data_IF_316197933723
#
_entry.id   IF_316197933723
#
_cell.length_a   1.000
_cell.length_b   1.000
_cell.length_c   1.000
_cell.angle_alpha   90.00
_cell.angle_beta   90.00
_cell.angle_gamma   90.00
#
_symmetry.space_group_name_H-M   'P 1'
#
loop_
_entity.id
_entity.type
_entity.pdbx_description
1 polymer ?
#
# COMPACT_ATOMS: atom_id res chain seq x y z
N UNK A 1 -43.62 0.77 -26.53
CA UNK A 1 -42.71 0.32 -26.51
C UNK A 1 -41.23 0.99 -26.13
N UNK A 2 -41.22 2.44 -26.43
CA UNK A 2 -40.04 2.92 -26.13
C UNK A 2 -39.53 3.10 -24.74
N UNK A 3 -40.87 3.56 -23.64
CA UNK A 3 -39.94 3.91 -22.49
C UNK A 3 -39.34 2.63 -21.61
N UNK A 4 -39.62 1.34 -22.20
CA UNK A 4 -38.63 0.34 -21.53
C UNK A 4 -37.45 -0.03 -21.79
N UNK A 5 -37.04 0.88 -23.58
CA UNK A 5 -35.90 0.85 -23.70
C UNK A 5 -35.27 1.83 -23.07
N UNK A 6 -35.58 3.23 -22.36
CA UNK A 6 -34.55 4.29 -22.10
C UNK A 6 -34.61 3.37 -20.50
N UNK A 7 -35.26 2.57 -19.37
CA UNK A 7 -35.17 2.13 -18.73
C UNK A 7 -33.58 1.29 -18.36
N UNK A 8 -33.85 0.27 -19.41
CA UNK A 8 -33.11 -0.58 -19.18
C UNK A 8 -31.42 0.00 -19.48
N UNK A 9 -31.44 0.83 -20.69
CA UNK A 9 -30.32 1.63 -21.05
C UNK A 9 -29.58 2.63 -19.86
N UNK A 10 -31.06 3.42 -19.00
CA UNK A 10 -30.30 3.56 -17.94
C UNK A 10 -29.67 2.88 -16.02
N UNK A 11 -30.66 2.03 -16.46
CA UNK A 11 -29.74 0.86 -15.73
C UNK A 11 -28.61 0.28 -15.65
N UNK A 12 -28.28 0.17 -17.11
CA UNK A 12 -26.95 -0.64 -17.40
C UNK A 12 -26.05 0.35 -17.77
N UNK A 13 -26.02 1.90 -17.59
CA UNK A 13 -25.05 2.59 -17.64
C UNK A 13 -24.73 3.18 -15.87
N UNK A 14 -25.69 2.78 -15.07
CA UNK A 14 -25.50 3.43 -13.78
C UNK A 14 -25.09 2.06 -12.93
N UNK A 15 -25.30 0.60 -13.62
CA UNK A 15 -24.45 -0.26 -13.56
C UNK A 15 -22.96 -0.36 -13.86
N UNK A 16 -22.63 0.27 -15.50
CA UNK A 16 -21.10 0.44 -15.65
C UNK A 16 -20.61 1.37 -14.94
N UNK A 17 -21.53 2.41 -14.64
CA UNK A 17 -21.05 3.61 -13.51
C UNK A 17 -20.55 2.96 -11.91
N UNK A 18 -21.29 2.32 -12.10
CA UNK A 18 -21.22 1.61 -9.86
C UNK A 18 -19.52 0.70 -10.41
N UNK A 19 -19.92 0.21 -11.57
CA UNK A 19 -18.52 -0.88 -11.43
C UNK A 19 -17.22 -0.24 -12.04
N UNK A 20 -17.09 1.03 -12.90
CA UNK A 20 -15.93 1.95 -12.52
C UNK A 20 -15.49 2.56 -11.14
N UNK A 21 -16.70 2.41 -10.27
CA UNK A 21 -16.42 3.28 -9.09
C UNK A 21 -15.43 1.77 -8.41
N UNK A 22 -15.68 0.54 -8.46
CA UNK A 22 -14.75 -0.69 -8.07
C UNK A 22 -13.54 -0.74 -8.80
N UNK A 23 -12.88 0.03 -9.02
CA UNK A 23 -11.52 0.29 -8.85
C UNK A 23 -10.95 -0.53 -8.03
N UNK A 24 -10.17 -1.96 -8.14
CA UNK A 24 -9.47 -2.05 -6.52
C UNK A 24 -8.04 -1.52 -6.41
N UNK A 25 -8.27 -0.44 -5.53
CA UNK A 25 -7.00 0.23 -5.29
C UNK A 25 -5.88 -1.00 -4.24
N UNK A 26 -5.09 -1.08 -5.48
CA UNK A 26 -4.20 -1.38 -4.43
C UNK A 26 -3.42 -1.32 -3.17
N UNK A 27 -3.95 -1.58 -2.03
CA UNK A 27 -3.22 -1.44 -1.00
C UNK A 27 -2.04 -1.59 -1.18
N UNK A 28 -1.07 -1.22 -0.79
CA UNK A 28 0.71 -1.27 -1.37
C UNK A 28 0.45 -1.19 0.77
N UNK A 29 1.01 -2.47 1.15
CA UNK A 29 1.33 -2.73 2.67
C UNK A 29 2.79 -2.39 2.87
N UNK A 30 2.62 -2.25 4.25
CA UNK A 30 4.26 -1.80 4.90
C UNK A 30 4.11 -2.15 6.50
N UNK A 31 4.66 -2.85 7.29
CA UNK A 31 4.69 -3.43 8.22
C UNK A 31 6.12 -3.48 9.12
N UNK A 32 5.71 -3.10 10.38
CA UNK A 32 6.75 -3.33 11.25
C UNK A 32 6.93 -4.34 11.54
N UNK A 33 7.56 -5.27 12.33
CA UNK A 33 7.72 -6.43 13.51
C UNK A 33 9.37 -6.54 13.90
N UNK A 34 9.13 -7.85 14.89
CA UNK A 34 10.64 -7.96 15.71
C UNK A 34 11.01 -9.49 14.84
N UNK A 35 12.30 -9.45 15.14
CA UNK A 35 12.47 -10.58 15.05
C UNK A 35 14.13 -11.05 16.72
N UNK A 36 13.87 -12.17 16.93
CA UNK A 36 13.11 -12.95 16.98
C UNK A 36 11.76 -12.01 17.38
N UNK A 37 10.39 -12.72 16.86
CA UNK A 37 9.56 -12.57 17.98
C UNK A 37 9.13 -13.12 19.52
N UNK A 38 9.80 -14.51 19.38
CA UNK A 38 9.35 -14.99 20.35
C UNK A 38 10.56 -16.20 21.44
N UNK A 39 10.94 -16.08 22.21
CA UNK A 39 12.32 -17.02 22.72
C UNK A 39 11.92 -16.85 24.34
N UNK A 40 13.71 -17.78 24.71
CA UNK A 40 13.14 -17.42 26.48
C UNK A 40 14.71 -17.59 26.43
N UNK A 41 15.06 -16.56 27.46
CA UNK A 41 16.07 -16.03 28.40
C UNK A 41 16.10 -16.31 29.77
N UNK A 42 17.38 -15.97 29.89
CA UNK A 42 17.33 -16.32 31.51
C UNK A 42 17.50 -15.28 32.37
N UNK A 43 17.34 -14.85 33.65
CA UNK A 43 17.54 -14.05 34.40
C UNK A 43 18.41 -13.51 34.61
N UNK A 44 19.30 -11.93 34.16
CA UNK A 44 20.14 -11.37 34.16
C UNK A 44 21.14 -12.04 32.88
N UNK A 45 20.42 -12.13 31.96
CA UNK A 45 21.19 -12.42 30.60
C UNK A 45 20.90 -10.94 29.67
N UNK A 46 21.40 -11.07 28.48
CA UNK A 46 21.33 -10.11 28.35
C UNK A 46 20.80 -10.90 26.36
N UNK A 47 19.33 -10.32 26.06
CA UNK A 47 19.77 -10.49 24.54
C UNK A 47 19.03 -9.62 23.24
N UNK A 48 19.35 -10.01 22.36
CA UNK A 48 18.95 -8.86 21.28
C UNK A 48 17.47 -9.23 20.38
N UNK A 49 16.93 -7.97 20.27
CA UNK A 49 16.10 -7.65 19.43
C UNK A 49 15.74 -6.92 18.27
N UNK A 50 15.77 -7.27 17.29
CA UNK A 50 15.79 -6.62 15.73
C UNK A 50 14.16 -5.77 15.54
N UNK A 51 14.43 -4.81 15.69
CA UNK A 51 12.81 -4.32 14.84
C UNK A 51 13.52 -4.16 13.28
N UNK A 52 11.96 -4.27 12.93
CA UNK A 52 12.29 -4.80 10.65
C UNK A 52 10.96 -4.19 10.36
N UNK A 53 11.39 -3.84 8.78
CA UNK A 53 10.61 -3.44 8.23
C UNK A 53 10.42 -4.37 7.20
N UNK A 54 9.20 -4.69 6.65
CA UNK A 54 8.74 -5.23 5.40
C UNK A 54 7.81 -4.36 4.50
N UNK A 55 8.38 -4.26 3.62
CA UNK A 55 7.70 -3.17 2.39
C UNK A 55 7.36 -3.88 1.06
N UNK A 56 6.27 -3.51 0.40
CA UNK A 56 6.49 -3.77 -0.82
C UNK A 56 5.83 -2.91 -1.69
N UNK A 57 6.01 -1.75 -1.20
CA UNK A 57 6.64 -0.47 -2.41
C UNK A 57 7.78 0.37 -1.59
N UNK A 58 8.35 0.59 -2.38
CA UNK A 58 9.63 1.52 -1.77
C UNK A 58 9.27 2.78 -0.88
N UNK A 59 9.79 2.63 0.21
CA UNK A 59 9.79 3.38 1.51
C UNK A 59 10.85 4.86 1.74
N UNK A 60 10.64 6.04 2.57
CA UNK A 60 11.75 6.48 2.43
C UNK A 60 11.39 7.43 3.83
N UNK A 61 10.98 7.24 4.71
CA UNK A 61 11.00 7.13 5.86
C UNK A 61 10.22 6.36 6.95
N UNK A 62 10.62 5.59 8.08
CA UNK A 62 10.54 5.00 9.45
C UNK A 62 10.41 5.51 10.69
N UNK A 63 9.35 5.94 11.38
CA UNK A 63 8.95 6.35 12.50
C UNK A 63 8.66 5.36 13.43
N UNK A 64 8.98 5.31 14.68
CA UNK A 64 8.40 4.22 15.49
C UNK A 64 8.42 4.45 17.36
N UNK A 65 7.62 3.87 18.57
CA UNK A 65 7.68 4.10 19.16
C UNK A 65 7.52 2.15 19.77
N UNK A 66 9.02 1.62 20.62
CA UNK A 66 8.67 0.25 21.05
C UNK A 66 8.98 0.42 22.30
N UNK A 67 7.44 -0.29 23.33
CA UNK A 67 7.03 -0.50 24.49
C UNK A 67 7.17 -1.58 25.12
N UNK A 68 8.16 -1.26 26.11
CA UNK A 68 7.84 -2.79 26.95
C UNK A 68 7.50 -2.84 28.61
N UNK A 69 7.29 -3.71 29.69
CA UNK A 69 7.22 -3.59 30.88
C UNK A 69 8.62 -3.49 31.25
N UNK A 70 8.91 -2.48 32.41
CA UNK A 70 10.05 -2.14 32.87
C UNK A 70 10.34 -3.17 34.20
N UNK A 71 9.43 -3.80 34.62
CA UNK A 71 9.19 -4.53 35.61
C UNK A 71 9.78 -6.04 35.01
N UNK A 72 10.24 -6.28 33.84
CA UNK A 72 10.87 -7.80 33.38
C UNK A 72 11.89 -6.81 32.38
N UNK A 73 12.12 -5.97 32.03
CA UNK A 73 12.80 -5.51 30.99
C UNK A 73 13.92 -4.76 31.66
N UNK A 74 14.70 -4.09 30.77
CA UNK A 74 15.26 -2.70 30.69
C UNK A 74 16.11 -2.72 29.35
N UNK A 75 16.27 -1.63 28.59
CA UNK A 75 16.95 -1.87 27.72
C UNK A 75 18.25 -0.81 27.98
N UNK A 76 19.61 -1.94 27.44
CA UNK A 76 20.91 -1.69 28.08
C UNK A 76 21.44 -0.30 26.83
N UNK A 77 21.24 -1.08 25.65
CA UNK A 77 21.75 -0.23 24.29
C UNK A 77 20.76 -0.36 22.99
N UNK A 78 20.96 0.45 22.46
CA UNK A 78 20.19 0.95 20.73
C UNK A 78 20.99 0.96 19.97
N UNK A 79 21.64 -0.45 19.01
CA UNK A 79 22.37 -0.26 18.27
C UNK A 79 21.77 0.13 16.91
N UNK A 80 22.38 0.85 15.92
CA UNK A 80 22.11 1.41 14.65
C UNK A 80 22.78 0.56 13.24
N UNK A 81 23.65 -0.29 14.07
CA UNK A 81 24.12 -1.16 12.97
C UNK A 81 23.83 -2.14 11.95
N UNK A 82 24.24 -1.73 10.48
CA UNK A 82 23.31 -2.45 9.50
C UNK A 82 22.04 -1.87 9.37
N UNK A 83 21.24 -0.41 9.94
CA UNK A 83 19.96 -0.27 9.64
C UNK A 83 20.01 0.53 8.08
N UNK A 84 18.78 -0.04 7.68
CA UNK A 84 18.55 0.79 6.57
C UNK A 84 18.69 2.25 5.95
N UNK A 85 18.13 2.43 7.41
CA UNK A 85 18.07 4.14 7.53
C UNK A 85 19.29 5.25 7.15
N UNK A 86 19.36 5.91 6.16
CA UNK A 86 20.32 6.59 5.69
C UNK A 86 20.92 7.28 7.13
N UNK A 87 20.10 8.37 7.50
CA UNK A 87 20.00 8.96 8.19
C UNK A 87 18.89 9.66 9.38
N UNK A 88 19.27 9.98 10.56
CA UNK A 88 17.88 9.86 11.61
C UNK A 88 17.83 11.08 11.66
N UNK A 89 16.47 11.27 11.66
CA UNK A 89 15.53 12.63 12.10
C UNK A 89 15.90 13.37 13.56
N UNK A 90 16.05 11.94 14.44
CA UNK A 90 16.04 12.24 15.68
C UNK A 90 16.97 10.54 16.06
N UNK A 91 17.83 10.76 16.39
CA UNK A 91 18.97 9.32 17.09
C UNK A 91 17.83 8.49 17.36
N UNK A 92 18.05 7.42 17.74
CA UNK A 92 17.35 6.79 18.81
C UNK A 92 17.84 6.41 19.99
N UNK A 93 17.17 6.35 20.79
CA UNK A 93 16.39 6.80 22.06
C UNK A 93 15.48 6.10 22.86
N UNK A 94 15.89 5.63 24.24
CA UNK A 94 14.69 4.61 25.16
C UNK A 94 15.41 5.02 26.24
N UNK A 95 14.05 5.13 27.31
CA UNK A 95 13.71 5.13 28.76
C UNK A 95 13.27 3.63 29.33
N UNK A 96 14.01 3.48 30.45
CA UNK A 96 13.66 2.74 31.50
C UNK A 96 12.77 3.08 32.13
N UNK A 97 12.33 4.14 32.70
CA UNK A 97 11.35 4.93 33.51
C UNK A 97 10.17 4.45 33.74
N UNK A 98 9.45 4.62 34.78
CA UNK A 98 8.08 4.28 35.13
C UNK A 98 7.95 2.63 34.99
N UNK A 99 6.63 2.42 34.58
CA UNK A 99 6.23 0.61 34.62
C UNK A 99 5.97 0.43 32.84
N UNK A 100 6.40 1.50 32.11
CA UNK A 100 5.79 0.68 30.86
C UNK A 100 7.78 1.89 30.15
N UNK A 101 8.27 1.31 29.71
CA UNK A 101 9.75 1.25 29.24
C UNK A 101 9.54 1.80 27.57
N UNK A 102 10.21 2.62 26.87
CA UNK A 102 10.23 2.83 25.59
C UNK A 102 11.40 2.84 24.95
N UNK A 103 11.51 2.55 23.38
CA UNK A 103 12.54 2.68 22.69
C UNK A 103 11.69 3.48 21.60
N UNK A 104 12.78 5.30 20.88
CA UNK A 104 12.33 5.88 20.36
C UNK A 104 13.14 5.59 19.25
N UNK A 105 12.76 5.70 17.30
CA UNK A 105 13.44 5.74 16.04
C UNK A 105 12.39 6.53 15.32
N UNK A 106 13.41 7.41 14.54
CA UNK A 106 13.12 8.24 13.50
C UNK A 106 14.03 8.64 12.49
N UNK A 107 14.18 8.08 11.46
CA UNK A 107 14.35 8.41 9.98
C UNK A 107 14.47 8.06 8.84
N UNK A 108 15.48 8.20 7.77
CA UNK A 108 14.92 8.47 6.68
C UNK A 108 16.07 7.46 5.53
N UNK A 109 15.54 7.24 4.67
CA UNK A 109 16.04 6.24 3.29
C UNK A 109 15.66 7.49 2.53
N UNK A 110 17.54 7.56 1.94
CA UNK A 110 17.96 8.47 0.77
C UNK A 110 17.34 7.34 -0.59
N UNK A 111 17.20 7.87 -1.89
CA UNK A 111 16.45 7.57 -2.72
C UNK A 111 17.90 6.33 -3.61
N UNK A 112 17.20 4.97 -4.18
CA UNK A 112 15.68 4.35 -4.60
C UNK A 112 15.10 4.64 -3.47
N UNK A 113 15.03 4.40 -1.67
CA UNK A 113 14.21 4.22 -0.99
C UNK A 113 14.61 2.26 -1.22
N UNK A 114 13.95 2.12 -0.17
CA UNK A 114 13.85 0.21 0.43
C UNK A 114 12.79 -0.26 -0.01
N UNK A 115 12.66 -1.18 -0.32
CA UNK A 115 11.68 -2.69 -0.71
C UNK A 115 12.14 -3.69 -0.50
N UNK A 116 11.30 -4.48 0.20
CA UNK A 116 11.62 -5.99 0.82
C UNK A 116 11.61 -6.43 2.13
N UNK A 117 11.86 -7.33 2.67
CA UNK A 117 10.71 -8.13 4.21
C UNK A 117 12.08 -8.01 5.09
N UNK A 118 13.17 -7.57 5.21
CA UNK A 118 14.12 -7.99 6.28
C UNK A 118 14.56 -6.40 6.72
N UNK A 119 14.28 -5.13 6.68
CA UNK A 119 14.70 -3.78 6.30
C UNK A 119 15.00 -3.59 8.05
N UNK A 120 16.39 -3.53 8.25
CA UNK A 120 16.56 -3.50 9.82
C UNK A 120 16.75 -2.17 9.75
N UNK A 121 15.63 -1.55 10.89
CA UNK A 121 15.61 -0.54 12.04
C UNK A 121 16.70 -0.02 12.80
N UNK A 122 16.37 -0.71 13.75
CA UNK A 122 17.46 -0.82 14.98
C UNK A 122 17.51 -1.90 15.39
N UNK A 123 18.50 -2.37 16.21
CA UNK A 123 18.94 -3.73 17.09
C UNK A 123 18.70 -3.08 18.82
N UNK A 124 17.70 -3.70 20.05
CA UNK A 124 17.29 -3.44 20.98
C UNK A 124 18.24 -4.66 21.58
N UNK A 125 19.08 -4.42 22.85
CA UNK A 125 19.44 -4.86 23.40
C UNK A 125 18.61 -4.74 24.69
N UNK A 126 18.40 -6.06 25.11
CA UNK A 126 17.49 -5.64 26.60
C UNK A 126 18.30 -6.98 27.95
N UNK A 127 18.11 -6.22 29.12
CA UNK A 127 18.86 -7.11 30.13
C UNK A 127 17.25 -7.56 30.80
N UNK A 128 17.33 -8.81 31.10
CA UNK A 128 16.44 -9.63 31.69
C UNK A 128 16.08 -9.38 33.42
N UNK A 129 15.51 -8.22 34.03
CA UNK A 129 15.35 -8.13 35.39
C UNK A 129 14.73 -9.44 36.38
N UNK A 130 13.17 -10.09 35.48
CA UNK A 130 12.39 -10.78 36.45
C UNK A 130 12.12 -11.62 35.64
N UNK A 131 12.32 -13.37 36.17
CA UNK A 131 11.17 -14.41 35.93
C UNK A 131 10.15 -14.09 35.35
N UNK A 132 9.43 -14.39 34.27
CA UNK A 132 8.20 -14.00 33.85
C UNK A 132 7.52 -14.29 32.63
N UNK A 133 6.94 -13.36 32.24
CA UNK A 133 7.27 -13.26 30.36
C UNK A 133 6.40 -11.81 30.55
N UNK A 134 7.01 -11.30 29.10
CA UNK A 134 7.06 -9.54 28.91
C UNK A 134 7.17 -9.88 27.67
N UNK A 135 5.87 -8.73 26.84
CA UNK A 135 5.59 -8.25 25.16
C UNK A 135 6.41 -7.41 25.19
N UNK A 136 6.96 -7.06 23.77
CA UNK A 136 7.16 -5.90 22.74
C UNK A 136 6.04 -5.65 22.08
N UNK A 137 5.71 -4.29 21.99
CA UNK A 137 4.76 -3.66 21.17
C UNK A 137 4.71 -2.31 20.94
N UNK A 138 4.50 -2.06 19.26
CA UNK A 138 4.52 -0.81 18.75
C UNK A 138 3.42 0.04 18.99
N UNK A 139 3.77 1.26 19.45
CA UNK A 139 3.20 2.56 19.83
C UNK A 139 3.06 3.42 18.34
N UNK A 140 2.71 4.73 18.85
CA UNK A 140 2.75 5.83 17.67
C UNK A 140 4.13 5.00 16.39
N UNK A 141 3.25 5.35 15.48
CA UNK A 141 4.86 4.37 14.44
C UNK A 141 4.01 5.02 13.00
N UNK A 142 5.07 5.21 11.75
CA UNK A 142 4.96 5.21 10.71
C UNK A 142 5.64 4.81 9.81
N UNK A 143 5.37 5.03 8.44
CA UNK A 143 6.52 4.36 7.33
C UNK A 143 5.94 5.44 5.66
N UNK A 144 6.61 5.85 5.62
CA UNK A 144 6.61 7.00 4.70
C UNK A 144 6.88 5.93 3.24
N UNK A 145 6.04 6.12 2.20
CA UNK A 145 5.96 5.91 0.69
C UNK A 145 7.30 7.32 0.12
N UNK A 146 8.02 6.37 -0.66
CA UNK A 146 8.90 7.03 -1.57
C UNK A 146 8.38 7.98 -2.84
N UNK A 147 6.72 8.32 -2.50
CA UNK A 147 6.70 9.19 -4.00
C UNK A 147 6.36 10.72 -3.66
N UNK A 148 7.40 10.84 -2.46
CA UNK A 148 7.06 12.93 -2.86
C UNK A 148 5.89 13.48 -2.11
N UNK A 149 5.10 12.68 -2.17
CA UNK A 149 3.75 13.34 -1.21
C UNK A 149 3.88 12.82 0.18
N UNK A 150 4.42 12.38 0.62
CA UNK A 150 4.39 11.88 2.46
C UNK A 150 3.65 10.96 2.86
N UNK A 151 3.03 10.58 1.50
CA UNK A 151 1.85 9.03 2.09
C UNK A 151 2.26 8.03 2.40
N UNK A 152 1.86 8.09 4.20
CA UNK A 152 1.73 6.70 5.02
C UNK A 152 1.23 6.04 4.90
N UNK A 153 1.51 4.40 4.61
CA UNK A 153 1.59 3.11 3.71
C UNK A 153 1.82 1.71 5.30
N UNK A 154 2.05 2.40 6.29
CA UNK A 154 2.08 1.51 6.95
C UNK A 154 0.55 0.64 7.41
N UNK A 155 0.08 -0.25 7.06
CA UNK A 155 -0.95 -1.49 7.35
C UNK A 155 -0.86 -2.39 8.41
N UNK A 156 0.59 -2.59 8.63
CA UNK A 156 0.61 -3.85 9.95
C UNK A 156 1.72 -3.32 10.79
N UNK A 157 1.57 -3.59 11.78
CA UNK A 157 2.40 -4.00 12.78
C UNK A 157 2.59 -5.35 14.05
N UNK A 158 3.88 -5.79 14.32
CA UNK A 158 3.46 -7.31 14.85
C UNK A 158 3.78 -6.78 16.54
N UNK A 159 3.96 -8.40 17.12
CA UNK A 159 4.59 -8.21 18.36
C UNK A 159 5.08 -8.77 18.45
N UNK A 160 6.06 -8.89 19.79
CA UNK A 160 6.54 -9.94 20.66
C UNK A 160 6.40 -10.61 22.24
N UNK A 161 6.67 -11.69 22.19
CA UNK A 161 6.86 -12.34 23.64
C UNK A 161 8.07 -13.21 24.20
N UNK A 162 8.09 -12.98 25.18
CA UNK A 162 9.60 -13.39 26.06
C UNK A 162 8.94 -14.18 26.70
N UNK A 163 9.44 -15.25 27.66
CA UNK A 163 9.59 -16.07 28.58
C UNK A 163 11.00 -16.30 29.22
N UNK A 164 10.71 -15.61 30.95
CA UNK A 164 12.26 -15.82 31.34
C UNK A 164 11.99 -16.61 32.68
N UNK A 165 13.48 -17.33 32.19
CA UNK A 165 13.38 -18.89 33.44
C UNK A 165 14.67 -18.06 34.77
N UNK A 166 14.12 -19.01 35.46
CA UNK A 166 15.38 -18.90 36.86
C UNK A 166 16.27 -19.17 36.28
N UNK A 167 17.60 -18.78 36.56
CA UNK A 167 19.03 -19.26 36.61
C UNK A 167 18.81 -20.63 37.25
N UNK A 168 19.35 -21.51 36.34
CA UNK A 168 19.29 -22.85 36.58
C UNK A 168 20.56 -22.65 37.93
N UNK A 169 20.50 -23.07 39.38
CA UNK A 169 21.71 -23.49 39.99
C UNK A 169 22.50 -24.20 39.08
N UNK A 170 24.06 -23.62 38.99
CA UNK A 170 24.87 -24.51 38.32
C UNK A 170 24.88 -25.80 39.20
N UNK A 171 24.15 -26.92 39.05
CA UNK A 171 24.61 -28.25 39.73
C UNK A 171 26.71 -28.19 39.63
N UNK A 172 27.24 -28.12 40.52
CA UNK A 172 28.92 -28.70 40.83
C UNK A 172 28.96 -30.12 40.26
N UNK A 173 28.48 -30.28 38.82
CA UNK A 173 28.95 -31.60 38.29
C UNK A 173 30.56 -30.66 38.36
N UNK A 174 31.45 -31.85 38.96
CA UNK A 174 32.52 -31.82 39.26
C UNK A 174 33.57 -31.96 37.52
N UNK A 175 34.19 -30.65 37.31
CA UNK A 175 35.06 -30.48 35.95
C UNK A 175 35.48 -32.05 35.10
N UNK A 176 35.95 -33.24 36.22
CA UNK A 176 36.24 -34.29 35.47
C UNK A 176 35.09 -34.68 34.89
N UNK A 177 33.75 -34.70 35.02
CA UNK A 177 32.58 -35.40 33.89
C UNK A 177 32.45 -34.72 32.46
N UNK A 178 33.29 -33.42 32.47
CA UNK A 178 33.22 -32.75 31.29
C UNK A 178 34.08 -33.09 30.28
N UNK A 179 35.42 -32.98 30.82
CA UNK A 179 36.33 -33.34 30.04
C UNK A 179 36.07 -34.68 29.39
N UNK A 180 35.37 -35.92 30.25
CA UNK A 180 35.32 -37.64 29.85
C UNK A 180 34.21 -37.64 28.72
N UNK A 181 33.30 -36.52 28.86
CA UNK A 181 32.57 -36.44 27.80
C UNK A 181 32.78 -35.72 26.71
N UNK A 182 33.45 -34.74 26.34
CA UNK A 182 34.22 -34.13 25.37
C UNK A 182 35.41 -34.98 24.25
N UNK A 183 35.96 -35.80 25.80
CA UNK A 183 36.59 -37.27 25.13
C UNK A 183 36.07 -38.12 23.72
N UNK A 184 35.14 -38.60 24.62
CA UNK A 184 34.24 -39.45 23.97
C UNK A 184 33.12 -38.63 22.69
N UNK A 185 33.03 -37.26 23.08
CA UNK A 185 32.56 -37.02 21.96
C UNK A 185 34.02 -37.10 20.58
N UNK A 186 35.02 -36.58 20.95
CA UNK A 186 36.07 -36.58 19.73
C UNK A 186 36.44 -37.77 19.00
N UNK A 187 36.00 -38.78 20.20
CA UNK A 187 36.54 -40.35 19.65
C UNK A 187 35.07 -40.94 18.54
N UNK A 188 34.00 -40.68 18.56
CA UNK A 188 33.15 -40.64 18.07
C UNK A 188 32.95 -39.54 16.95
N UNK A 189 33.87 -38.32 16.54
CA UNK A 189 34.36 -37.91 15.56
C UNK A 189 35.26 -38.02 14.44
N UNK A 190 36.44 -38.98 14.86
CA UNK A 190 37.59 -39.74 14.67
C UNK A 190 37.05 -40.70 14.04
N UNK A 191 36.10 -41.33 14.03
CA UNK A 191 35.25 -42.78 14.02
C UNK A 191 34.41 -42.57 12.35
N UNK A 192 33.86 -41.26 12.78
CA UNK A 192 33.01 -40.68 11.72
C UNK A 192 33.64 -40.20 10.50
N UNK A 193 34.86 -39.47 11.00
CA UNK A 193 35.62 -39.41 9.71
C UNK A 193 36.31 -40.64 8.73
N UNK A 194 36.65 -41.77 9.76
CA UNK A 194 37.57 -42.52 8.98
C UNK A 194 36.80 -43.55 8.22
N UNK A 195 35.38 -44.00 8.22
CA UNK A 195 34.14 -44.06 7.47
C UNK A 195 33.47 -42.97 5.98
N UNK A 196 34.04 -41.86 6.50
CA UNK A 196 34.04 -40.88 5.45
C UNK A 196 35.20 -41.36 4.34
N UNK A 197 36.23 -41.39 5.26
CA UNK A 197 37.43 -41.41 4.16
C UNK A 197 37.62 -42.37 2.91
N UNK A 198 36.47 -44.04 3.77
CA UNK A 198 36.70 -44.99 2.76
C UNK A 198 35.62 -45.04 1.72
N UNK A 199 34.73 -44.27 2.08
CA UNK A 199 33.54 -44.29 1.20
C UNK A 199 33.76 -43.21 0.33
N UNK A 200 34.60 -42.31 -0.09
CA UNK A 200 34.73 -40.97 -1.29
C UNK A 200 35.35 -41.51 -2.28
N UNK A 201 35.11 -42.52 -3.37
CA UNK A 201 35.57 -42.61 -4.66
C UNK A 201 34.70 -42.85 -5.66
N UNK A 202 33.69 -41.98 -5.41
CA UNK A 202 32.75 -41.38 -6.75
C UNK A 202 31.98 -40.14 -6.64
N UNK A 203 33.08 -38.82 -6.85
CA UNK A 203 31.93 -37.69 -7.21
C UNK A 203 30.70 -37.80 -8.09
N UNK A 204 29.53 -37.24 -8.06
CA UNK A 204 28.81 -37.18 -9.37
C UNK A 204 29.04 -35.66 -9.42
N UNK A 205 29.35 -35.50 -11.27
CA UNK A 205 29.29 -34.48 -11.73
C UNK A 205 27.84 -33.84 -12.00
N UNK A 206 27.62 -32.75 -10.93
CA UNK A 206 26.93 -31.62 -11.10
C UNK A 206 26.54 -31.15 -12.88
N UNK A 207 25.81 -31.21 -13.13
CA UNK A 207 25.79 -31.11 -15.18
C UNK A 207 24.57 -29.60 -14.61
N UNK A 208 25.20 -28.50 -14.83
CA UNK A 208 24.71 -27.18 -14.81
C UNK A 208 23.52 -27.06 -15.88
N UNK A 209 21.94 -27.54 -16.19
CA UNK A 209 21.15 -27.59 -17.26
C UNK A 209 21.07 -25.73 -17.32
N UNK A 210 21.92 -25.04 -18.43
CA UNK A 210 21.13 -23.61 -18.69
C UNK A 210 20.12 -23.61 -19.31
N UNK A 211 18.93 -22.70 -18.01
CA UNK A 211 17.96 -22.73 -18.67
C UNK A 211 17.51 -22.01 -19.82
N UNK A 212 16.75 -22.96 -20.54
CA UNK A 212 16.68 -22.49 -22.21
C UNK A 212 15.30 -20.98 -21.88
N UNK A 213 15.68 -19.75 -22.81
CA UNK A 213 14.11 -18.84 -22.64
C UNK A 213 12.83 -19.18 -23.11
N UNK A 214 12.02 -18.83 -21.92
CA UNK A 214 10.23 -19.42 -22.16
C UNK A 214 10.21 -18.32 -23.55
N UNK A 215 9.93 -19.56 -24.02
CA UNK A 215 8.87 -19.84 -25.51
C UNK A 215 7.76 -18.79 -25.22
N UNK A 216 7.61 -17.97 -26.04
CA UNK A 216 6.42 -16.39 -26.08
C UNK A 216 6.52 -15.37 -26.31
N UNK A 217 5.90 -14.22 -25.99
CA UNK A 217 6.12 -12.90 -26.21
C UNK A 217 6.97 -12.66 -25.41
N UNK A 218 7.10 -12.93 -24.10
CA UNK A 218 8.38 -12.60 -22.85
C UNK A 218 9.76 -12.93 -23.20
N UNK A 219 9.99 -14.21 -24.00
CA UNK A 219 10.89 -14.25 -24.64
C UNK A 219 11.57 -13.60 -25.72
N UNK A 220 10.56 -13.20 -26.60
CA UNK A 220 10.30 -11.98 -28.02
C UNK A 220 11.25 -10.75 -26.94
N UNK A 221 9.90 -10.34 -26.06
CA UNK A 221 10.68 -9.09 -25.57
C UNK A 221 11.82 -9.12 -24.83
N UNK A 222 12.66 -10.20 -24.56
CA UNK A 222 14.04 -10.02 -23.90
C UNK A 222 14.71 -9.91 -24.94
N UNK A 223 15.13 -10.46 -26.44
CA UNK A 223 15.71 -10.57 -27.34
C UNK A 223 15.73 -9.01 -27.76
N UNK A 224 14.58 -8.28 -27.26
CA UNK A 224 14.60 -6.61 -28.40
C UNK A 224 15.72 -5.62 -27.92
N UNK A 225 16.32 -4.67 -28.35
CA UNK A 225 17.01 -3.95 -28.25
C UNK A 225 16.61 -3.00 -27.32
N UNK A 226 17.68 -2.46 -26.05
CA UNK A 226 16.99 -1.44 -25.15
C UNK A 226 15.98 -0.43 -25.82
N UNK A 227 16.14 0.08 -26.78
CA UNK A 227 15.80 1.21 -27.51
C UNK A 227 14.34 0.70 -27.96
N UNK A 228 14.15 -0.49 -28.43
CA UNK A 228 13.23 -1.09 -28.96
C UNK A 228 12.00 -0.88 -27.77
N UNK A 229 12.40 -1.52 -27.02
CA UNK A 229 11.63 -1.85 -25.64
C UNK A 229 11.04 -0.53 -24.67
N UNK A 230 11.56 0.57 -24.95
CA UNK A 230 11.71 1.74 -24.49
C UNK A 230 11.03 2.77 -25.54
N UNK A 231 10.87 2.41 -26.93
CA UNK A 231 9.40 2.75 -27.55
C UNK A 231 8.46 1.76 -27.60
N UNK A 232 8.29 0.87 -27.21
CA UNK A 232 7.30 0.29 -27.12
C UNK A 232 6.27 0.46 -25.91
N UNK A 233 7.32 0.74 -24.92
CA UNK A 233 6.81 1.25 -24.20
C UNK A 233 6.15 2.34 -23.60
N UNK A 234 6.61 3.43 -23.97
CA UNK A 234 5.95 4.98 -24.48
C UNK A 234 4.88 5.13 -25.61
N UNK A 235 5.12 3.89 -26.43
CA UNK A 235 3.70 3.78 -26.96
C UNK A 235 2.41 3.76 -26.57
N UNK A 236 2.98 2.30 -25.74
CA UNK A 236 1.74 2.06 -24.76
C UNK A 236 1.41 3.27 -23.72
N UNK A 237 2.51 4.00 -23.22
CA UNK A 237 2.09 4.94 -22.09
C UNK A 237 1.07 6.12 -22.97
N UNK A 238 1.49 6.51 -23.86
CA UNK A 238 0.86 7.41 -24.95
C UNK A 238 -0.89 6.96 -25.57
N UNK A 239 -1.22 6.03 -25.82
CA UNK A 239 -2.41 5.49 -26.06
C UNK A 239 -2.94 5.41 -24.71
N UNK A 240 -2.60 4.46 -23.41
CA UNK A 240 -3.08 5.03 -22.30
C UNK A 240 -3.57 5.94 -21.86
N UNK A 241 -2.87 6.82 -21.88
CA UNK A 241 -3.30 8.71 -21.91
C UNK A 241 -4.39 9.21 -22.47
N UNK A 242 -4.31 8.89 -24.04
CA UNK A 242 -4.93 9.11 -25.30
C UNK A 242 -6.56 8.30 -25.04
N UNK A 243 -6.61 6.80 -24.48
CA UNK A 243 -7.78 6.82 -23.76
C UNK A 243 -8.10 7.48 -22.30
N UNK A 244 -7.54 7.28 -21.59
CA UNK A 244 -8.12 8.55 -20.47
C UNK A 244 -8.15 9.78 -20.82
N UNK A 245 -8.12 10.58 -21.40
CA UNK A 245 -8.48 11.92 -22.24
C UNK A 245 -10.13 11.54 -22.94
N UNK A 246 -10.16 10.89 -23.70
CA UNK A 246 -11.39 10.51 -23.70
C UNK A 246 -12.02 9.90 -23.43
N UNK A 247 -12.12 8.85 -22.10
CA UNK A 247 -13.08 8.75 -21.14
C UNK A 247 -13.49 9.58 -20.31
N UNK A 248 -12.63 10.25 -20.09
CA UNK A 248 -12.72 11.83 -19.38
C UNK A 248 -13.54 12.94 -19.67
N UNK A 249 -13.55 13.14 -21.20
CA UNK A 249 -14.49 14.11 -21.88
C UNK A 249 -15.69 12.92 -22.24
N UNK A 250 -15.38 12.11 -22.48
CA UNK A 250 -17.05 11.26 -22.60
C UNK A 250 -17.61 11.51 -21.17
N UNK A 251 -17.02 10.91 -20.32
CA UNK A 251 -18.01 11.15 -18.91
C UNK A 251 -18.41 12.70 -18.84
N UNK A 252 -17.87 14.19 -19.03
CA UNK A 252 -18.06 15.33 -19.00
C UNK A 252 -19.50 15.02 -19.76
N UNK A 253 -19.38 14.70 -20.85
CA UNK A 253 -20.64 14.55 -21.93
C UNK A 253 -21.97 14.23 -20.90
N UNK A 254 -21.62 12.77 -21.05
CA UNK A 254 -22.68 12.32 -19.89
C UNK A 254 -23.15 13.20 -18.82
N UNK A 255 -22.16 13.42 -17.57
CA UNK A 255 -22.89 14.57 -16.88
C UNK A 255 -23.54 15.82 -17.16
N UNK A 256 -23.03 16.45 -18.78
CA UNK A 256 -23.75 17.32 -19.28
C UNK A 256 -25.27 16.74 -19.41
N UNK A 257 -25.43 15.63 -19.79
CA UNK A 257 -27.04 14.82 -20.57
C UNK A 257 -27.36 14.36 -19.10
N UNK A 258 -27.09 13.82 -18.25
CA UNK A 258 -27.88 13.57 -16.91
C UNK A 258 -28.44 15.10 -16.09
N UNK A 259 -27.25 15.93 -16.60
CA UNK A 259 -28.05 17.33 -15.79
C UNK A 259 -29.37 17.59 -16.65
N UNK A 260 -29.27 17.36 -18.20
CA UNK A 260 -30.33 17.96 -19.04
C UNK A 260 -31.51 17.23 -18.90
N UNK A 261 -31.03 15.82 -18.20
CA UNK A 261 -32.36 14.57 -18.60
C UNK A 261 -33.24 15.17 -16.56
N UNK A 262 -32.09 15.42 -15.96
CA UNK A 262 -32.42 15.85 -14.58
C UNK A 262 -33.34 17.13 -14.29
N UNK A 263 -33.05 17.81 -15.40
CA UNK A 263 -34.01 19.29 -15.66
C UNK A 263 -35.12 18.86 -16.24
N UNK A 264 -35.48 18.05 -17.22
CA UNK A 264 -36.42 17.65 -17.86
C UNK A 264 -37.22 16.44 -17.25
N UNK A 265 -37.23 15.60 -16.01
CA UNK A 265 -37.66 15.22 -15.11
C UNK A 265 -38.34 15.76 -13.78
N UNK A 266 -37.25 16.80 -13.87
CA UNK A 266 -37.24 17.94 -12.55
C UNK A 266 -38.46 17.68 -11.20
N UNK A 267 -39.32 17.97 -11.64
CA UNK A 267 -39.96 17.80 -10.62
C UNK A 267 -40.76 16.35 -10.15
N UNK A 268 -40.11 15.28 -10.80
CA UNK A 268 -40.61 14.14 -10.56
C UNK A 268 -39.02 13.43 -9.44
N UNK A 269 -38.27 13.82 -9.26
CA UNK A 269 -36.71 13.54 -9.16
C UNK A 269 -36.44 14.27 -7.83
N UNK A 270 -36.97 15.54 -7.97
CA UNK A 270 -37.16 16.03 -6.72
C UNK A 270 -38.31 15.49 -5.86
N UNK A 271 -39.06 15.49 -6.03
CA UNK A 271 -40.34 15.08 -5.22
C UNK A 271 -39.39 13.65 -4.64
N UNK A 272 -38.88 12.10 -5.51
CA UNK A 272 -38.69 11.22 -4.91
C UNK A 272 -37.30 11.18 -3.99
N UNK A 273 -36.65 12.33 -4.68
CA UNK A 273 -35.81 12.61 -3.15
C UNK A 273 -36.23 13.02 -2.09
N UNK A 274 -37.00 14.49 -2.12
CA UNK A 274 -37.50 14.86 -1.20
C UNK A 274 -38.05 13.75 -0.29
N UNK A 275 -38.68 12.70 -0.93
CA UNK A 275 -39.55 12.01 0.28
C UNK A 275 -38.81 10.42 0.80
N UNK A 276 -37.27 10.43 0.01
CA UNK A 276 -36.77 10.02 0.52
C UNK A 276 -35.71 10.33 1.62
N UNK A 277 -35.36 11.48 1.84
CA UNK A 277 -34.72 12.08 2.98
C UNK A 277 -35.49 13.03 3.61
N UNK A 278 -36.76 13.21 3.58
CA UNK A 278 -37.86 13.66 4.78
C UNK A 278 -37.95 12.11 5.14
N UNK A 279 -37.96 10.83 4.61
CA UNK A 279 -38.09 9.74 6.11
C UNK A 279 -36.84 9.58 6.48
N UNK A 280 -35.68 10.08 6.20
CA UNK A 280 -34.19 9.81 6.85
C UNK A 280 -34.04 11.51 7.82
N UNK A 281 -34.60 12.37 7.37
CA UNK A 281 -34.64 13.15 8.48
C UNK A 281 -35.85 12.98 9.21
N UNK A 282 -37.22 12.79 9.55
CA UNK A 282 -37.87 12.23 10.57
C UNK A 282 -37.19 10.82 11.24
N UNK A 283 -36.69 10.17 11.05
CA UNK A 283 -35.43 9.26 11.85
C UNK A 283 -34.48 9.89 12.69
N UNK A 284 -33.80 10.66 12.01
CA UNK A 284 -32.69 11.39 12.90
C UNK A 284 -33.18 12.85 13.82
N UNK A 285 -34.47 13.20 13.20
CA UNK A 285 -34.91 14.17 14.36
C UNK A 285 -36.07 13.66 15.41
N UNK A 286 -36.45 12.52 15.20
CA UNK A 286 -37.08 11.93 16.38
C UNK A 286 -36.60 11.17 17.41
N UNK A 287 -35.15 10.76 16.82
CA UNK A 287 -34.00 10.65 17.73
C UNK A 287 -33.56 11.95 19.20
N UNK A 288 -33.55 13.43 18.35
CA UNK A 288 -33.04 14.30 18.78
C UNK A 288 -34.15 14.90 19.20
N UNK A 289 -35.33 14.63 19.43
CA UNK A 289 -36.46 15.17 20.49
C UNK A 289 -36.89 16.49 20.03
N UNK A 290 -36.48 16.95 18.36
CA UNK A 290 -36.94 18.29 17.94
C UNK A 290 -38.09 18.55 17.18
N UNK A 291 -38.83 19.56 17.15
CA UNK A 291 -39.97 19.61 16.63
C UNK A 291 -40.58 19.53 15.06
N UNK A 292 -41.05 18.46 15.08
CA UNK A 292 -41.16 18.18 13.53
C UNK A 292 -41.70 19.02 12.57
N UNK A 293 -42.51 20.00 12.58
CA UNK A 293 -43.41 20.93 11.84
C UNK A 293 -42.69 22.06 11.13
N UNK A 294 -41.66 22.46 12.17
CA UNK A 294 -41.27 23.49 11.34
C UNK A 294 -40.24 23.24 10.25
N UNK A 295 -38.90 22.44 10.70
CA UNK A 295 -38.16 21.47 9.42
C UNK A 295 -38.29 21.25 8.10
N UNK A 296 -39.76 20.67 8.32
CA UNK A 296 -40.70 19.80 6.98
C UNK A 296 -41.09 21.22 6.65
N UNK A 297 -41.94 22.24 6.93
CA UNK A 297 -42.18 23.57 6.14
C UNK A 297 -40.82 23.20 5.36
N UNK A 298 -39.49 24.59 6.23
CA UNK A 298 -38.62 24.86 5.16
C UNK A 298 -37.98 24.14 4.22
N UNK A 299 -37.57 22.76 4.54
CA UNK A 299 -37.34 21.80 3.28
C UNK A 299 -38.31 21.62 2.48
N UNK A 300 -39.36 21.94 2.63
CA UNK A 300 -40.80 21.59 1.24
C UNK A 300 -40.25 22.59 0.66
N UNK A 301 -39.94 24.37 1.67
CA UNK A 301 -40.48 25.26 0.78
C UNK A 301 -39.06 25.49 -0.38
N UNK A 302 -37.97 25.31 0.54
CA UNK A 302 -36.72 25.65 -0.38
C UNK A 302 -36.45 24.33 -1.54
N UNK A 303 -36.97 23.39 -1.21
CA UNK A 303 -36.85 22.38 -2.21
C UNK A 303 -38.28 22.80 -3.41
N UNK A 304 -39.37 23.58 -2.95
CA UNK A 304 -40.36 23.64 -3.91
C UNK A 304 -39.40 25.02 -4.95
N UNK A 305 -39.19 25.73 -4.23
CA UNK A 305 -38.19 27.27 -4.84
C UNK A 305 -36.89 26.55 -5.26
N UNK A 306 -36.10 25.66 -5.03
CA UNK A 306 -35.15 24.79 -6.06
C UNK A 306 -35.56 24.39 -7.28
N UNK A 307 -37.22 23.59 -7.28
CA UNK A 307 -37.82 23.40 -8.77
C UNK A 307 -38.05 24.55 -9.72
N UNK A 308 -38.46 25.60 -9.28
CA UNK A 308 -38.75 26.98 -9.59
C UNK A 308 -37.34 28.03 -10.43
N UNK A 309 -36.37 27.71 -9.63
CA UNK A 309 -35.37 27.83 -10.34
C UNK A 309 -34.02 26.93 -11.18
N UNK A 310 -34.27 25.86 -11.12
CA UNK A 310 -33.90 24.78 -12.12
C UNK A 310 -34.48 25.20 -13.41
N UNK A 311 -36.23 25.49 -13.07
CA UNK A 311 -36.88 25.71 -14.49
C UNK A 311 -36.59 26.84 -15.36
N UNK A 312 -36.55 27.89 -14.53
CA UNK A 312 -36.09 29.44 -15.19
C UNK A 312 -34.52 29.26 -16.15
N UNK A 313 -33.96 28.30 -16.01
CA UNK A 313 -32.48 28.29 -16.53
C UNK A 313 -32.34 28.29 -17.99
N UNK A 314 -32.11 29.02 -19.23
CA UNK A 314 -32.03 28.79 -20.80
C UNK A 314 -31.61 27.34 -20.91
N UNK A 315 -32.26 26.78 -22.09
CA UNK A 315 -32.10 25.70 -22.66
C UNK A 315 -30.56 25.04 -23.39
N UNK A 316 -30.11 24.17 -23.18
CA UNK A 316 -29.02 23.22 -23.35
C UNK A 316 -29.27 22.39 -24.11
N UNK A 317 -28.21 22.00 -25.64
CA UNK A 317 -28.94 21.01 -26.34
C UNK A 317 -28.99 19.72 -25.84
N UNK A 318 -29.32 18.96 -26.74
CA UNK A 318 -29.52 17.23 -26.60
C UNK A 318 -28.31 16.53 -26.58
N UNK A 319 -28.02 15.39 -25.92
CA UNK A 319 -27.13 14.70 -25.94
C UNK A 319 -26.65 14.07 -27.36
N UNK A 320 -27.36 13.66 -28.28
CA UNK A 320 -27.22 13.78 -29.72
C UNK A 320 -26.72 14.43 -30.64
N UNK A 321 -27.25 16.33 -29.93
CA UNK A 321 -26.55 17.13 -30.29
C UNK A 321 -24.52 17.62 -29.87
N UNK A 322 -24.75 17.15 -28.89
CA UNK A 322 -23.51 16.99 -27.80
C UNK A 322 -22.69 16.07 -28.31
N UNK A 323 -22.88 15.02 -28.49
CA UNK A 323 -22.13 13.76 -29.16
C UNK A 323 -21.70 14.19 -30.34
N UNK A 324 -22.83 14.58 -31.53
CA UNK A 324 -22.39 14.80 -32.80
C UNK A 324 -21.63 16.30 -32.64
N UNK A 325 -21.29 17.38 -31.87
CA UNK A 325 -20.34 18.08 -31.64
C UNK A 325 -19.40 18.00 -31.27
N UNK A 326 -19.06 17.05 -30.31
CA UNK A 326 -18.25 16.54 -29.48
C UNK A 326 -17.29 15.70 -30.75
N UNK A 327 -17.84 14.58 -31.70
CA UNK A 327 -17.24 13.78 -32.49
C UNK A 327 -16.62 14.60 -33.96
N UNK A 328 -17.65 15.75 -33.95
CA UNK A 328 -17.12 16.78 -34.95
C UNK A 328 -15.69 17.65 -34.47
N UNK A 329 -15.78 17.73 -33.40
CA UNK A 329 -14.52 18.71 -32.56
C UNK A 329 -13.24 17.84 -32.40
N UNK A 330 -13.51 16.18 -32.08
CA UNK A 330 -12.55 15.49 -32.10
C UNK A 330 -12.23 14.88 -33.56
N UNK A 331 -13.24 15.04 -34.85
CA UNK A 331 -12.43 14.64 -35.90
C UNK A 331 -11.39 15.89 -36.41
N UNK A 332 -11.84 16.87 -36.07
CA UNK A 332 -11.28 18.17 -36.33
C UNK A 332 -9.63 18.74 -35.67
N UNK A 333 -9.76 18.09 -34.96
CA UNK A 333 -8.47 18.34 -33.72
C UNK A 333 -7.42 17.07 -34.27
N UNK A 334 -7.77 15.85 -34.78
CA UNK A 334 -7.29 14.78 -35.09
C UNK A 334 -6.87 15.35 -36.63
N UNK A 335 -7.44 15.79 -37.37
CA UNK A 335 -6.99 16.32 -38.74
C UNK A 335 -5.91 17.49 -38.47
N UNK A 336 -5.95 18.39 -37.72
CA UNK A 336 -5.41 19.83 -37.35
C UNK A 336 -3.98 18.74 -37.02
N UNK A 337 -4.06 18.20 -36.42
CA UNK A 337 -2.62 17.41 -35.69
C UNK A 337 -1.79 16.64 -37.02
N UNK A 338 -2.43 15.63 -37.94
CA UNK A 338 -2.23 15.22 -38.92
C UNK A 338 -1.63 15.86 -40.30
N UNK A 339 -2.02 16.68 -40.65
CA UNK A 339 -2.23 17.81 -41.58
C UNK A 339 -0.76 18.88 -41.18
N UNK A 340 -0.43 19.50 -39.74
CA UNK A 340 0.45 19.85 -39.02
C UNK A 340 2.02 19.72 -39.03
N UNK A 341 2.01 18.14 -39.01
CA UNK A 341 2.89 17.26 -39.35
C UNK A 341 3.46 17.27 -40.60
N UNK A 342 2.29 17.40 -41.88
CA UNK A 342 2.65 17.02 -43.29
C UNK A 342 3.36 18.65 -43.70
N UNK A 343 2.95 19.58 -43.46
CA UNK A 343 3.50 21.05 -43.91
C UNK A 343 5.09 21.41 -42.70
N UNK A 344 5.40 20.66 -41.86
CA UNK A 344 6.73 20.72 -41.85
C UNK A 344 7.93 20.17 -42.11
N UNK A 345 7.30 18.79 -42.92
CA UNK A 345 8.40 17.81 -43.49
C UNK A 345 9.02 18.67 -44.89
N UNK A 346 8.11 19.65 -45.97
CA UNK A 346 8.45 20.10 -47.17
C UNK A 346 8.88 21.22 -47.04
N UNK A 347 9.66 21.72 -46.16
CA UNK A 347 9.96 22.85 -45.82
C UNK A 347 11.66 22.78 -45.39
N UNK A 348 12.30 21.74 -45.76
CA UNK A 348 13.44 21.27 -44.84
C UNK A 348 14.62 20.46 -46.49
N UNK A 349 14.00 20.80 -47.64
CA UNK A 349 14.45 20.58 -48.59
C UNK A 349 14.75 21.76 -49.29
N UNK A 350 15.52 22.61 -49.43
CA UNK A 350 15.87 23.33 -50.66
C UNK A 350 17.46 24.76 -49.99
N UNK A 351 18.16 24.17 -49.65
CA UNK A 351 19.11 25.01 -48.96
C UNK A 351 20.32 24.54 -49.26
N UNK A 352 20.58 23.77 -50.50
CA UNK A 352 22.43 24.12 -51.23
C UNK A 352 22.77 25.85 -51.38
#
# INVERSE_FOLDING_TARGET
MEKKAYIKVFTSAVFALAFLAITPHFAHAAGLYFAPSSSSYVQNENFTVSVLVDAEKSINAVSGVVTFPTEYLEVIAVSTANSILNLWVKDPSFSNAGNTGNVYFEGIILNPGYVGSRGRIVDIVFGVKKVGSAGLIFGESSILANDGEGSNILSSVGSATFNFLKPQASTIIPKETEAQALGKKLEDIENSIKNITESSSKAPVIVVQKQEPSGGVYGLWEVLPNWVRASVLLAIGMATLILLFVLVSLGVIILIWLWSQARHNGVRIVRLLTNRLIGILKKLFAYLGMAEKEVKGDIVYSMHELGEEFQSAKQVPTFRELLVRYLFVLGRIIKRFFTKNENDVSLGEDKE
#
